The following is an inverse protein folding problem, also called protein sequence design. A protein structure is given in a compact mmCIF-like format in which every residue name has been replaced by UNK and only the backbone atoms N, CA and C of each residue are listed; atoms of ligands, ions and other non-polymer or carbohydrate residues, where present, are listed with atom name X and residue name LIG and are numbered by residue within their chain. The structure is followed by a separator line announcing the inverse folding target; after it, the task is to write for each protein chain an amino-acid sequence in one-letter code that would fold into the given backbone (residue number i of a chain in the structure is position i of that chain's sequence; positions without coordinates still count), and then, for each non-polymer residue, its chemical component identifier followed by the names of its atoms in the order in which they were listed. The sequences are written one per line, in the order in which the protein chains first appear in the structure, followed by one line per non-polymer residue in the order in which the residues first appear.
data_IF_689050876229
#
_entry.id   IF_689050876229
#
_cell.length_a   1.000
_cell.length_b   1.000
_cell.length_c   1.000
_cell.angle_alpha   90.00
_cell.angle_beta   90.00
_cell.angle_gamma   90.00
#
_symmetry.space_group_name_H-M   'P 1'
#
loop_
_entity.id
_entity.type
_entity.pdbx_description
1 polymer ?
#
# COMPACT_ATOMS: atom_id res chain seq x y z
N UNK A 1 -15.37 -19.53 -2.00
CA UNK A 1 -14.85 -18.22 -2.71
C UNK A 1 -13.62 -18.22 -3.15
N UNK A 2 -13.11 -18.35 -4.10
CA UNK A 2 -11.97 -18.74 -5.18
C UNK A 2 -10.55 -17.47 -4.82
N UNK A 3 -9.75 -17.84 -4.23
CA UNK A 3 -8.80 -16.78 -3.21
C UNK A 3 -6.98 -17.33 -4.44
N UNK A 4 -6.69 -16.54 -5.80
CA UNK A 4 -6.00 -16.32 -6.16
C UNK A 4 -5.06 -15.77 -6.29
N UNK A 5 -3.42 -16.25 -5.72
CA UNK A 5 -2.63 -15.49 -5.27
C UNK A 5 -1.35 -15.26 -6.31
N UNK A 6 -0.82 -13.92 -6.41
CA UNK A 6 -0.01 -13.75 -7.63
C UNK A 6 1.23 -13.14 -6.76
N UNK A 7 2.60 -13.86 -6.98
CA UNK A 7 3.70 -12.82 -6.71
C UNK A 7 4.45 -12.18 -8.37
N UNK A 8 4.03 -10.77 -8.08
CA UNK A 8 5.21 -10.00 -8.74
C UNK A 8 6.40 -9.43 -8.26
N UNK A 9 7.61 -10.17 -9.17
CA UNK A 9 9.18 -9.49 -9.22
C UNK A 9 9.28 -8.56 -9.74
N UNK A 10 9.80 -7.07 -9.05
CA UNK A 10 9.87 -5.85 -9.48
C UNK A 10 11.13 -5.28 -8.94
N UNK A 11 11.51 -3.97 -8.90
CA UNK A 11 12.21 -3.24 -7.85
C UNK A 11 11.42 -2.44 -7.32
N UNK A 12 11.61 -2.12 -6.68
CA UNK A 12 10.71 -1.50 -5.27
C UNK A 12 10.16 -0.19 -5.86
N UNK A 13 10.65 0.54 -6.83
CA UNK A 13 10.53 1.90 -7.62
C UNK A 13 9.25 1.85 -7.93
N UNK A 14 9.23 0.48 -8.66
CA UNK A 14 8.24 0.23 -9.85
C UNK A 14 7.06 -0.52 -9.74
N UNK A 15 7.06 -1.44 -7.97
CA UNK A 15 5.91 -1.75 -7.82
C UNK A 15 4.39 -1.60 -8.11
N UNK A 16 4.44 0.21 -7.67
CA UNK A 16 3.09 0.45 -7.88
C UNK A 16 2.60 0.66 -9.45
N UNK A 17 3.78 0.46 -10.39
CA UNK A 17 3.26 0.84 -11.64
C UNK A 17 2.51 -0.74 -11.57
N UNK A 18 3.40 -2.02 -11.51
CA UNK A 18 2.97 -3.67 -12.25
C UNK A 18 1.70 -3.87 -11.34
N UNK A 19 1.58 -2.66 -10.18
CA UNK A 19 -0.08 -3.17 -9.20
C UNK A 19 -1.05 -2.75 -10.17
N UNK A 20 -0.87 -1.89 -10.48
CA UNK A 20 -1.90 -0.83 -11.28
C UNK A 20 -2.20 -1.53 -12.64
N UNK A 21 -1.26 -2.11 -13.33
CA UNK A 21 -1.23 -2.52 -14.73
C UNK A 21 -2.26 -3.97 -14.40
N UNK A 22 -1.56 -4.56 -13.66
CA UNK A 22 -2.20 -6.08 -13.35
C UNK A 22 -3.53 -5.85 -12.74
N UNK A 23 -4.25 -5.16 -11.73
CA UNK A 23 -5.34 -4.49 -11.98
C UNK A 23 -6.20 -4.66 -12.76
N UNK A 24 -5.87 -3.43 -13.64
CA UNK A 24 -6.35 -2.95 -15.05
C UNK A 24 -6.40 -4.23 -15.74
N UNK A 25 -5.33 -5.20 -16.39
CA UNK A 25 -5.87 -6.05 -16.97
C UNK A 25 -6.91 -7.09 -16.70
N UNK A 26 -6.95 -7.47 -15.23
CA UNK A 26 -8.12 -7.80 -14.26
C UNK A 26 -9.32 -7.68 -14.46
N UNK A 27 -9.15 -6.27 -14.76
CA UNK A 27 -10.28 -5.34 -14.74
C UNK A 27 -11.47 -5.55 -13.57
N UNK A 28 -10.35 -5.33 -12.04
CA UNK A 28 -10.66 -5.57 -10.68
C UNK A 28 -11.90 -4.40 -10.56
N UNK A 29 -12.88 -4.38 -9.34
CA UNK A 29 -13.74 -3.10 -9.26
C UNK A 29 -13.15 -2.54 -7.87
N UNK A 30 -12.25 -3.20 -7.10
CA UNK A 30 -11.57 -2.78 -5.98
C UNK A 30 -10.58 -3.35 -5.59
N UNK A 31 -9.40 -2.17 -5.40
CA UNK A 31 -7.96 -2.53 -5.24
C UNK A 31 -7.59 -2.32 -3.74
N UNK A 32 -7.45 -3.23 -2.90
CA UNK A 32 -6.91 -2.85 -1.85
C UNK A 32 -5.08 -2.88 -1.36
N UNK A 33 -4.98 -2.16 -0.89
CA UNK A 33 -3.34 -1.77 -0.65
C UNK A 33 -2.84 -1.58 0.64
N UNK A 34 -2.15 -2.65 1.12
CA UNK A 34 -1.86 -2.93 2.44
C UNK A 34 -0.79 -1.79 2.73
N UNK A 35 -0.15 -1.16 3.73
CA UNK A 35 0.86 -0.22 4.19
C UNK A 35 1.53 -1.28 5.44
N UNK A 36 2.32 -1.42 5.37
CA UNK A 36 3.32 -2.34 5.57
C UNK A 36 4.03 -1.77 6.84
N UNK A 37 3.60 -1.87 8.16
CA UNK A 37 4.61 -0.54 9.20
C UNK A 37 6.12 -1.55 9.08
N UNK A 38 7.52 -0.98 8.34
CA UNK A 38 8.87 -1.57 8.44
C UNK A 38 9.38 -1.79 9.74
N UNK A 39 9.86 -2.34 10.40
CA UNK A 39 10.47 -2.21 11.47
C UNK A 39 11.03 -0.95 11.74
N UNK A 40 11.33 -1.00 13.36
CA UNK A 40 12.24 0.34 13.79
C UNK A 40 13.59 0.20 13.56
N UNK A 41 14.31 -1.36 13.68
CA UNK A 41 15.59 -1.16 13.17
C UNK A 41 15.91 -1.06 11.54
N UNK A 42 14.98 -0.84 10.51
CA UNK A 42 14.77 -0.67 8.89
C UNK A 42 14.71 0.74 9.42
N UNK A 43 14.40 1.56 9.94
CA UNK A 43 14.67 3.01 10.08
C UNK A 43 15.91 3.89 10.38
N UNK A 44 16.63 2.64 11.16
CA UNK A 44 18.10 2.86 11.86
C UNK A 44 19.19 2.65 10.54
N UNK A 45 18.83 1.35 9.99
CA UNK A 45 19.50 1.25 8.75
C UNK A 45 19.57 2.77 7.65
N UNK A 46 18.20 2.58 7.14
CA UNK A 46 17.91 3.85 6.70
C UNK A 46 18.65 5.31 6.81
N UNK A 47 18.93 5.14 7.97
CA UNK A 47 19.68 6.84 8.89
C UNK A 47 21.37 7.17 8.54
N UNK A 48 21.83 5.49 8.06
CA UNK A 48 23.44 5.91 7.57
C UNK A 48 23.40 5.04 6.31
N UNK A 49 22.35 4.96 5.33
CA UNK A 49 22.44 5.01 3.68
C UNK A 49 21.55 5.99 3.33
N UNK A 50 22.26 7.31 2.89
CA UNK A 50 21.93 8.25 2.15
C UNK A 50 21.29 8.09 0.82
N UNK A 51 19.99 6.97 0.96
CA UNK A 51 19.31 7.08 -0.26
C UNK A 51 17.95 7.06 -0.03
N UNK A 52 17.56 8.40 -1.02
CA UNK A 52 16.91 8.59 -1.41
C UNK A 52 15.11 7.89 -0.99
N UNK A 53 14.31 8.80 -0.14
CA UNK A 53 12.58 8.03 0.45
C UNK A 53 12.29 7.81 -0.15
N UNK A 54 12.08 6.51 -1.19
CA UNK A 54 11.26 5.76 -1.89
C UNK A 54 10.10 4.87 -0.80
N UNK A 55 9.56 5.24 0.00
CA UNK A 55 9.12 4.59 0.64
C UNK A 55 7.62 3.71 0.01
N UNK A 56 7.76 2.60 0.58
CA UNK A 56 6.04 2.05 0.71
C UNK A 56 5.12 2.74 0.27
N UNK A 57 5.15 4.64 1.00
CA UNK A 57 3.94 5.32 0.86
C UNK A 57 4.04 5.88 -0.63
N UNK A 58 4.99 5.77 -0.98
CA UNK A 58 5.27 6.18 -2.56
C UNK A 58 4.32 4.90 -3.27
N UNK A 59 4.80 3.49 -3.06
CA UNK A 59 3.48 3.01 -3.58
C UNK A 59 1.99 3.12 -3.69
N UNK A 60 1.76 3.38 -2.74
CA UNK A 60 0.28 3.69 -1.98
C UNK A 60 0.00 4.73 -2.86
N UNK A 61 0.42 5.65 -2.65
CA UNK A 61 0.29 7.27 -3.49
C UNK A 61 0.30 6.90 -4.55
N UNK A 62 0.91 6.40 -5.44
CA UNK A 62 1.10 5.80 -7.38
C UNK A 62 -0.42 5.01 -7.35
N UNK A 63 -0.85 3.93 -6.58
CA UNK A 63 -1.88 3.30 -6.64
C UNK A 63 -3.43 4.23 -6.65
N UNK A 64 -3.39 5.19 -5.53
CA UNK A 64 -4.33 6.00 -5.24
C UNK A 64 -4.84 7.29 -6.02
N UNK A 65 -3.35 7.64 -6.50
CA UNK A 65 -3.78 8.23 -7.95
C UNK A 65 -3.90 7.89 -9.43
N UNK A 66 -3.26 6.84 -9.49
CA UNK A 66 -3.26 6.18 -10.79
C UNK A 66 -4.08 5.21 -11.17
N UNK A 67 -4.47 4.14 -10.26
CA UNK A 67 -5.78 3.28 -9.97
C UNK A 67 -6.85 3.66 -10.71
N UNK A 68 -7.25 3.21 -11.94
CA UNK A 68 -8.53 3.09 -12.62
C UNK A 68 -10.31 2.77 -11.80
N UNK A 69 -9.42 1.76 -10.94
CA UNK A 69 -10.64 1.42 -9.56
C UNK A 69 -10.48 2.16 -8.61
N UNK A 70 -11.64 1.46 -7.54
CA UNK A 70 -11.50 2.28 -6.40
C UNK A 70 -10.76 1.38 -5.72
N UNK A 71 -9.52 2.25 -4.93
CA UNK A 71 -8.62 2.42 -4.01
C UNK A 71 -8.41 2.13 -3.03
N UNK A 72 -8.50 1.35 -2.28
CA UNK A 72 -8.88 0.97 -0.61
C UNK A 72 -7.01 0.93 -0.23
N UNK A 73 -6.48 1.98 0.50
CA UNK A 73 -5.22 2.25 1.38
C UNK A 73 -5.44 1.69 3.00
N UNK A 74 -5.48 0.71 3.51
CA UNK A 74 -5.10 0.08 4.61
C UNK A 74 -3.93 0.19 5.64
N UNK A 75 -3.76 0.82 6.96
CA UNK A 75 -2.72 0.28 7.69
C UNK A 75 -3.46 0.14 9.21
N UNK A 76 -2.40 -0.24 9.74
CA UNK A 76 -2.87 -0.84 11.30
C UNK A 76 -2.63 0.72 12.17
N UNK A 77 -3.97 1.06 12.86
CA UNK A 77 -3.81 2.28 13.38
C UNK A 77 -2.82 2.37 14.82
N UNK A 78 -2.82 1.38 15.51
CA UNK A 78 -2.54 1.36 16.62
C UNK A 78 -2.01 -0.10 17.66
N UNK A 79 -0.77 -0.85 17.71
CA UNK A 79 -0.42 -1.91 18.15
C UNK A 79 -1.31 -2.17 19.20
N UNK A 80 -1.97 -1.42 20.05
CA UNK A 80 -2.76 -1.13 21.65
C UNK A 80 -3.86 -1.66 21.26
N UNK A 81 -4.26 -0.73 20.44
CA UNK A 81 -6.40 -0.38 20.25
C UNK A 81 -7.16 -1.11 19.73
N UNK A 82 -6.25 -1.92 18.63
CA UNK A 82 -6.67 -2.63 17.49
C UNK A 82 -7.11 -1.80 16.43
N UNK A 83 -7.92 -2.44 15.08
CA UNK A 83 -8.29 -1.57 14.27
C UNK A 83 -7.65 -1.49 13.26
N UNK A 84 -8.22 -0.54 12.12
CA UNK A 84 -7.37 -0.22 10.45
C UNK A 84 -7.65 1.41 10.06
N UNK A 85 -6.87 1.93 10.26
CA UNK A 85 -7.07 3.56 9.18
C UNK A 85 -7.12 2.85 7.58
N UNK A 86 -7.85 3.57 6.76
CA UNK A 86 -8.33 3.72 5.78
C UNK A 86 -8.06 4.77 5.02
N UNK A 87 -7.50 4.84 3.86
CA UNK A 87 -7.56 6.19 3.23
C UNK A 87 -7.77 5.96 1.72
N UNK A 88 -8.78 6.31 0.81
CA UNK A 88 -8.93 6.17 -0.51
C UNK A 88 -8.61 7.49 -1.03
N UNK A 89 -9.28 7.71 -2.13
CA UNK A 89 -9.17 9.28 -3.16
C UNK A 89 -9.33 10.27 -2.75
N UNK A 90 -10.92 10.21 -2.26
CA UNK A 90 -11.65 11.13 -1.46
C UNK A 90 -12.01 11.17 -0.21
N UNK A 91 -11.57 9.98 0.77
CA UNK A 91 -11.36 10.44 2.18
C UNK A 91 -10.53 9.88 3.12
N UNK A 92 -9.30 10.76 3.72
CA UNK A 92 -8.25 9.98 4.01
C UNK A 92 -7.99 10.14 5.79
N UNK A 93 -7.76 8.83 6.35
CA UNK A 93 -7.71 8.41 7.66
C UNK A 93 -8.80 8.34 8.21
N UNK A 94 -9.65 7.22 7.65
CA UNK A 94 -11.05 7.20 8.38
C UNK A 94 -10.72 5.82 9.06
N UNK A 95 -10.97 5.79 10.22
CA UNK A 95 -10.96 4.44 11.49
C UNK A 95 -12.30 3.88 11.09
N UNK A 96 -11.87 2.76 11.17
CA UNK A 96 -12.90 1.61 11.05
C UNK A 96 -12.43 0.86 12.48
N UNK A 97 -13.10 1.26 13.46
CA UNK A 97 -12.95 -0.02 14.77
C UNK A 97 -13.47 -1.75 14.49
N UNK A 98 -12.92 -2.18 14.33
CA UNK A 98 -12.79 -4.06 14.48
C UNK A 98 -12.51 -4.71 15.41
#
# INVERSE_FOLDING_TARGET
MKVEIRRLEGKEKEKGEKIVEEAKKQQVTFLVVGEEKKPPVWRLVKRWGWKKRCSQAGVLKYCLEKASCMTIAVKPKNRKLGGYLITTKRHKNFWLLA
#
